data_IF_703166618163
#
_entry.id   IF_703166618163
#
_cell.length_a   1.000
_cell.length_b   1.000
_cell.length_c   1.000
_cell.angle_alpha   90.00
_cell.angle_beta   90.00
_cell.angle_gamma   90.00
#
_symmetry.space_group_name_H-M   'P 1'
#
loop_
_entity.id
_entity.type
_entity.pdbx_description
1 polymer ?
#
# COMPACT_ATOMS: atom_id res chain seq x y z
N UNK A 1 1.64 14.94 -12.18
CA UNK A 1 3.25 14.79 -11.82
C UNK A 1 2.76 13.14 -11.03
N UNK A 2 3.61 12.64 -11.28
CA UNK A 2 3.28 11.20 -11.08
C UNK A 2 3.61 11.13 -9.55
N UNK A 3 2.55 10.17 -8.82
CA UNK A 3 2.71 10.46 -7.00
C UNK A 3 4.26 9.65 -6.65
N UNK A 4 5.15 9.93 -5.52
CA UNK A 4 5.74 9.49 -5.20
C UNK A 4 7.46 9.47 -5.85
N UNK A 5 7.30 10.62 -6.46
CA UNK A 5 9.00 10.39 -7.69
C UNK A 5 10.09 10.93 -6.66
N UNK A 6 9.81 12.40 -6.02
CA UNK A 6 10.85 12.77 -5.13
C UNK A 6 10.64 12.35 -3.56
N UNK A 7 9.42 11.45 -3.34
CA UNK A 7 9.35 10.95 -1.49
C UNK A 7 9.85 9.98 -1.79
N UNK A 8 9.82 8.80 -2.88
CA UNK A 8 10.35 7.74 -2.59
C UNK A 8 12.60 7.86 -1.93
N UNK A 9 12.77 8.67 -2.17
CA UNK A 9 14.35 8.65 -1.75
C UNK A 9 14.26 8.80 -0.60
N UNK A 10 13.39 9.35 0.62
CA UNK A 10 13.30 9.79 2.10
C UNK A 10 11.85 8.76 2.37
N UNK A 11 11.66 7.91 1.64
CA UNK A 11 9.82 7.52 2.13
C UNK A 11 10.02 6.73 3.62
N UNK A 12 11.41 5.71 3.49
CA UNK A 12 11.66 5.09 4.39
C UNK A 12 12.27 5.36 5.63
N UNK A 13 12.44 6.21 5.61
CA UNK A 13 13.10 7.42 6.90
C UNK A 13 11.94 7.87 7.64
N UNK A 14 10.91 8.54 6.95
CA UNK A 14 9.54 8.83 7.22
C UNK A 14 8.76 7.69 7.71
N UNK A 15 8.78 7.06 7.26
CA UNK A 15 7.94 5.38 7.58
C UNK A 15 8.43 4.61 8.93
N UNK A 16 10.13 5.16 9.19
CA UNK A 16 10.50 3.81 10.26
C UNK A 16 10.16 3.91 11.39
N UNK A 17 8.87 4.77 12.09
CA UNK A 17 8.11 4.49 12.87
C UNK A 17 6.49 3.65 12.67
N UNK A 18 6.58 3.16 10.88
CA UNK A 18 5.81 2.14 11.14
C UNK A 18 6.00 0.83 11.36
N UNK A 19 5.80 0.15 11.91
CA UNK A 19 6.06 -1.16 12.83
C UNK A 19 5.59 -2.55 11.72
N UNK A 20 6.60 -1.87 10.97
CA UNK A 20 6.24 -3.62 9.34
C UNK A 20 6.67 -4.73 9.89
N UNK A 21 7.51 -4.69 10.49
CA UNK A 21 7.71 -6.43 10.90
C UNK A 21 6.56 -6.82 11.61
N UNK A 22 5.93 -6.03 12.75
CA UNK A 22 4.68 -6.73 13.63
C UNK A 22 3.81 -6.79 12.08
N UNK A 23 3.18 -5.69 11.11
CA UNK A 23 2.55 -6.06 10.32
C UNK A 23 2.81 -7.18 10.11
N UNK A 24 3.82 -7.23 9.28
CA UNK A 24 4.01 -8.49 8.36
C UNK A 24 3.83 -9.92 9.24
N UNK A 25 4.05 -9.78 10.44
CA UNK A 25 3.87 -11.06 11.23
C UNK A 25 2.37 -11.23 11.55
N UNK A 26 1.29 -9.87 11.39
CA UNK A 26 0.06 -10.03 11.97
C UNK A 26 -0.60 -10.48 10.49
N UNK A 27 0.36 -10.61 9.00
CA UNK A 27 -0.37 -10.17 8.12
C UNK A 27 0.14 -12.36 7.73
N UNK A 28 0.88 -12.55 7.79
CA UNK A 28 1.50 -13.76 8.01
C UNK A 28 0.92 -14.53 8.69
N UNK A 29 0.42 -14.55 10.55
CA UNK A 29 -0.46 -15.17 10.81
C UNK A 29 -1.71 -15.57 10.45
N UNK A 30 -2.36 -14.27 9.80
CA UNK A 30 -3.83 -14.52 8.89
C UNK A 30 -3.64 -15.87 7.86
N UNK A 31 -2.59 -15.62 7.02
CA UNK A 31 -2.26 -16.52 6.23
C UNK A 31 -2.15 -17.83 6.65
N UNK A 32 -1.41 -18.21 7.72
CA UNK A 32 -1.01 -19.11 8.32
C UNK A 32 -2.59 -19.84 9.15
N UNK A 33 -3.16 -19.00 9.78
CA UNK A 33 -4.64 -19.21 9.81
C UNK A 33 -5.16 -20.25 9.09
N UNK A 34 -5.09 -19.71 7.82
CA UNK A 34 -6.28 -20.17 6.88
C UNK A 34 -5.66 -21.28 5.86
N UNK A 35 -4.48 -21.70 5.93
CA UNK A 35 -3.85 -22.26 5.62
C UNK A 35 -2.40 -22.17 4.34
N UNK A 36 -2.38 -20.74 4.23
CA UNK A 36 -1.27 -20.48 3.34
C UNK A 36 -0.04 -20.50 4.32
N UNK A 37 0.95 -21.06 4.44
CA UNK A 37 2.00 -20.81 4.47
C UNK A 37 3.56 -20.77 4.05
N UNK A 38 3.19 -21.11 2.66
CA UNK A 38 4.59 -20.99 1.48
C UNK A 38 3.51 -20.27 0.23
N UNK A 39 4.35 -20.81 -0.37
CA UNK A 39 4.16 -20.40 -1.94
C UNK A 39 3.85 -18.83 -2.31
N UNK A 40 3.28 -19.17 -3.85
CA UNK A 40 3.28 -16.87 -4.39
C UNK A 40 2.26 -16.12 -4.25
N UNK A 41 2.81 -15.10 -3.50
CA UNK A 41 2.19 -13.86 -2.74
C UNK A 41 2.34 -13.01 -3.36
N UNK A 42 1.49 -12.88 -3.66
CA UNK A 42 1.44 -10.70 -4.68
C UNK A 42 1.38 -10.04 -3.55
N UNK A 43 2.05 -8.63 -3.49
CA UNK A 43 2.02 -7.57 -2.76
C UNK A 43 1.76 -6.55 -4.04
N UNK A 44 0.49 -5.96 -3.80
CA UNK A 44 0.09 -4.86 -4.38
C UNK A 44 0.09 -3.55 -3.97
N UNK A 45 0.55 -2.76 -4.98
CA UNK A 45 1.09 -1.45 -4.33
C UNK A 45 2.18 -1.71 -3.01
N UNK A 46 3.16 -2.38 -3.97
CA UNK A 46 4.29 -2.79 -2.88
C UNK A 46 5.41 -1.73 -2.11
N UNK A 47 5.16 -0.59 -2.51
CA UNK A 47 6.09 0.57 -2.72
C UNK A 47 8.06 0.22 -2.61
N UNK A 48 8.23 0.84 -1.58
CA UNK A 48 9.64 0.59 -1.60
C UNK A 48 10.15 -0.95 -0.78
N UNK A 49 9.32 -2.01 -1.19
CA UNK A 49 9.26 -2.86 -0.98
C UNK A 49 9.43 -3.80 0.19
N UNK A 50 9.13 -2.83 1.34
CA UNK A 50 9.74 -3.34 3.10
C UNK A 50 9.20 -4.26 3.48
N UNK A 51 7.58 -4.33 2.81
CA UNK A 51 6.84 -5.97 3.40
C UNK A 51 7.18 -6.46 2.62
N UNK A 52 7.08 -6.73 1.14
CA UNK A 52 7.84 -7.66 0.56
C UNK A 52 8.50 -7.92 0.94
N UNK A 53 10.05 -7.75 1.25
CA UNK A 53 11.37 -8.31 1.75
C UNK A 53 11.48 -8.80 2.98
N UNK A 54 10.33 -8.71 4.30
CA UNK A 54 9.96 -9.17 4.98
C UNK A 54 9.02 -10.66 4.99
N UNK A 55 8.40 -10.53 3.88
CA UNK A 55 6.75 -11.85 3.98
C UNK A 55 8.50 -12.78 3.15
N UNK A 56 9.36 -12.25 2.48
CA UNK A 56 9.92 -13.81 1.39
C UNK A 56 11.20 -13.65 2.81
N UNK A 57 11.72 -13.38 3.53
CA UNK A 57 12.55 -13.84 4.57
C UNK A 57 11.21 -14.66 5.60
N UNK A 58 10.09 -14.82 5.28
CA UNK A 58 9.19 -15.77 6.11
C UNK A 58 9.28 -16.99 5.31
N UNK A 59 9.81 -16.81 4.21
CA UNK A 59 9.45 -18.20 3.01
C UNK A 59 8.68 -18.26 2.16
N UNK A 60 7.77 -17.10 2.22
CA UNK A 60 6.82 -16.60 0.97
C UNK A 60 7.66 -16.59 -0.45
N UNK A 61 7.36 -17.01 -1.89
CA UNK A 61 7.61 -16.20 -3.18
C UNK A 61 6.80 -14.81 -3.22
N UNK A 62 7.41 -14.36 -3.78
CA UNK A 62 6.94 -12.53 -3.74
C UNK A 62 7.18 -12.04 -5.21
N UNK A 63 6.04 -11.59 -5.53
CA UNK A 63 6.08 -11.03 -6.36
C UNK A 63 4.96 -9.33 -5.49
N UNK A 64 6.21 -8.42 -6.33
CA UNK A 64 6.05 -7.03 -5.83
C UNK A 64 5.26 -6.24 -7.28
N UNK A 65 4.09 -5.57 -6.92
CA UNK A 65 3.66 -4.20 -8.26
C UNK A 65 3.48 -3.21 -7.53
N UNK A 66 3.93 -1.94 -8.13
CA UNK A 66 3.53 -0.17 -7.72
C UNK A 66 4.05 0.24 -9.42
N UNK A 67 3.61 1.09 -9.19
CA UNK A 67 3.17 1.99 -10.31
C UNK A 67 3.98 3.03 -10.39
N UNK A 68 5.02 3.08 -9.34
CA UNK A 68 6.23 3.99 -9.29
C UNK A 68 7.83 3.45 -9.61
N UNK A 69 8.01 4.01 -10.61
CA UNK A 69 9.12 3.19 -11.30
C UNK A 69 10.47 3.78 -10.18
N UNK A 70 10.72 4.71 -9.29
CA UNK A 70 11.43 5.13 -7.57
C UNK A 70 10.95 4.59 -6.99
N UNK A 71 9.51 3.77 -6.38
CA UNK A 71 9.95 2.98 -5.06
C UNK A 71 10.10 1.99 -6.03
N UNK A 72 10.21 1.30 -7.02
CA UNK A 72 10.76 -0.33 -7.35
C UNK A 72 12.24 0.20 -7.60
N UNK A 73 13.00 1.02 -7.82
CA UNK A 73 14.21 1.23 -8.04
C UNK A 73 15.07 0.79 -6.47
N UNK A 74 14.49 1.58 -5.64
CA UNK A 74 14.35 1.16 -3.88
C UNK A 74 14.30 -0.21 -3.50
N UNK A 75 13.05 -0.66 -4.04
CA UNK A 75 12.55 -2.42 -3.70
C UNK A 75 14.06 -3.04 -4.45
N UNK A 76 14.30 -2.71 -5.45
CA UNK A 76 14.98 -3.90 -6.25
C UNK A 76 16.57 -3.71 -5.61
N UNK A 77 16.88 -2.39 -4.99
CA UNK A 77 18.14 -2.10 -3.95
C UNK A 77 18.32 -3.34 -2.69
N UNK A 78 16.78 -3.02 -2.21
CA UNK A 78 16.59 -4.08 -1.05
C UNK A 78 17.02 -5.25 -1.31
N UNK A 79 16.42 -5.70 -2.61
CA UNK A 79 16.60 -7.57 -2.97
C UNK A 79 17.68 -7.45 -3.07
N UNK A 80 18.23 -6.74 -3.84
CA UNK A 80 20.07 -7.13 -3.93
C UNK A 80 20.96 -6.59 -3.39
N UNK A 81 20.27 -6.30 -1.97
CA UNK A 81 21.12 -6.11 -0.39
C UNK A 81 20.91 -7.85 0.16
N UNK A 82 19.64 -7.78 0.35
CA UNK A 82 19.15 -9.47 1.02
C UNK A 82 19.36 -10.62 0.13
N UNK A 83 19.06 -10.41 -1.20
CA UNK A 83 19.38 -11.57 -1.74
C UNK A 83 18.00 -12.76 -2.26
N UNK A 84 16.82 -12.04 -1.26
CA UNK A 84 15.81 -12.51 -1.49
C UNK A 84 15.40 -12.42 -3.46
N UNK A 85 14.58 -14.13 -3.65
CA UNK A 85 14.30 -14.22 -5.02
C UNK A 85 12.47 -13.53 -5.36
N UNK A 86 12.92 -12.19 -5.62
CA UNK A 86 11.32 -11.14 -5.77
C UNK A 86 11.33 -10.47 -6.58
N UNK A 87 10.31 -11.19 -7.50
CA UNK A 87 9.70 -10.19 -8.81
C UNK A 87 8.94 -9.10 -8.44
N UNK A 88 9.57 -7.58 -8.87
CA UNK A 88 9.42 -6.45 -9.06
C UNK A 88 8.46 -6.44 -10.39
N UNK A 89 7.31 -6.06 -10.50
CA UNK A 89 6.92 -5.37 -11.66
C UNK A 89 6.50 -3.83 -11.76
N UNK A 90 6.62 -3.27 -12.65
CA UNK A 90 6.47 -1.50 -12.88
C UNK A 90 4.65 -1.38 -13.44
N UNK A 91 3.40 -1.78 -12.96
CA UNK A 91 2.78 -1.79 -13.04
C UNK A 91 1.52 -1.48 -12.20
N UNK A 92 0.20 -0.89 -12.99
CA UNK A 92 -1.00 -0.26 -11.98
C UNK A 92 -1.83 -1.18 -11.37
N UNK A 93 -2.06 -1.12 -10.36
CA UNK A 93 -2.92 -2.52 -9.56
C UNK A 93 -4.22 -1.91 -10.09
N UNK A 94 -4.50 -1.01 -11.17
CA UNK A 94 -5.98 -1.35 -11.85
C UNK A 94 -6.17 -2.32 -12.70
N UNK A 95 -4.57 -2.77 -13.78
CA UNK A 95 -4.66 -3.46 -14.88
C UNK A 95 -3.51 -4.31 -14.92
N UNK A 96 -2.90 -4.56 -13.52
CA UNK A 96 -1.91 -5.79 -13.68
C UNK A 96 -2.49 -6.91 -14.16
N UNK A 97 -0.82 -7.45 -14.88
CA UNK A 97 -1.24 -8.69 -15.26
C UNK A 97 -0.06 -9.57 -14.51
N UNK A 98 -0.39 -10.91 -14.47
CA UNK A 98 0.49 -12.20 -14.04
C UNK A 98 0.28 -13.44 -15.09
N UNK A 99 1.46 -14.02 -14.75
CA UNK A 99 1.61 -15.52 -15.58
C UNK A 99 1.05 -16.72 -15.58
N UNK A 100 0.12 -16.26 -13.73
CA UNK A 100 -0.36 -17.69 -13.36
C UNK A 100 -0.98 -16.81 -12.14
N UNK A 101 -1.86 -17.67 -11.25
CA UNK A 101 -2.13 -17.32 -10.26
C UNK A 101 -1.42 -17.13 -8.96
N UNK A 102 -1.87 -16.65 -7.85
CA UNK A 102 -0.95 -16.41 -6.32
C UNK A 102 -2.01 -17.21 -5.29
N UNK A 103 -1.08 -17.45 -3.90
CA UNK A 103 -2.08 -18.13 -3.28
C UNK A 103 -2.57 -16.98 -2.18
N UNK A 104 -1.76 -15.62 -2.78
CA UNK A 104 -2.89 -14.69 -1.82
C UNK A 104 -2.25 -13.43 -2.28
N UNK A 105 -3.23 -12.27 -2.09
CA UNK A 105 -2.59 -10.98 -2.19
C UNK A 105 -2.81 -10.31 -0.95
N UNK A 106 -1.89 -9.16 -1.07
CA UNK A 106 -1.61 -8.71 0.05
C UNK A 106 -1.47 -7.24 -0.15
N UNK A 107 -2.15 -6.20 0.15
CA UNK A 107 -2.44 -4.64 0.12
C UNK A 107 -2.52 -3.90 0.97
N UNK A 108 -1.11 -3.65 1.30
CA UNK A 108 -0.92 -2.61 2.97
C UNK A 108 -0.70 -1.29 2.61
N UNK A 109 -0.98 -0.44 3.59
CA UNK A 109 -0.72 1.15 3.62
C UNK A 109 -1.33 1.53 2.75
N UNK A 110 -3.00 1.36 3.42
CA UNK A 110 -4.10 2.44 2.61
C UNK A 110 -3.66 2.26 0.93
N UNK A 111 -3.03 1.44 0.32
CA UNK A 111 -2.52 1.69 -1.11
C UNK A 111 -4.33 1.42 -2.08
N UNK A 112 -4.79 0.88 -1.30
CA UNK A 112 -6.50 0.45 -2.23
C UNK A 112 -7.33 2.21 -1.95
N UNK A 113 -6.87 2.96 -1.24
CA UNK A 113 -7.48 4.51 -0.96
C UNK A 113 -7.49 4.98 -2.18
N UNK A 114 -6.20 4.78 -2.82
CA UNK A 114 -5.47 5.70 -4.14
C UNK A 114 -6.31 5.48 -5.28
N UNK A 115 -7.31 4.22 -5.45
CA UNK A 115 -8.49 4.28 -6.11
C UNK A 115 -9.70 5.11 -6.02
N UNK A 116 -9.50 5.90 -6.36
CA UNK A 116 -10.72 7.08 -6.64
C UNK A 116 -12.22 6.74 -6.77
N UNK A 117 -12.05 6.22 -7.48
CA UNK A 117 -13.63 5.81 -8.41
C UNK A 117 -14.38 4.35 -7.64
N UNK A 118 -15.23 3.99 -7.16
CA UNK A 118 -16.02 2.57 -6.43
C UNK A 118 -15.89 1.66 -7.48
N UNK A 119 -15.79 2.13 -9.01
CA UNK A 119 -16.27 1.47 -10.29
C UNK A 119 -14.83 0.84 -10.60
N UNK A 120 -13.83 1.72 -10.46
CA UNK A 120 -12.31 0.81 -11.12
C UNK A 120 -12.05 -0.23 -9.31
N UNK A 121 -12.35 0.61 -8.09
CA UNK A 121 -12.03 -0.35 -7.32
C UNK A 121 -12.70 -1.79 -7.06
N UNK A 122 -13.87 -1.94 -8.17
CA UNK A 122 -14.73 -2.77 -8.12
C UNK A 122 -14.27 -3.99 -8.94
N UNK A 123 -13.15 -3.18 -9.81
CA UNK A 123 -12.52 -3.55 -11.28
C UNK A 123 -11.56 -4.02 -10.95
N UNK A 124 -11.01 -3.77 -10.05
CA UNK A 124 -9.70 -4.21 -9.54
C UNK A 124 -9.84 -5.33 -8.91
N UNK A 125 -10.74 -5.22 -7.54
CA UNK A 125 -11.01 -6.67 -6.81
C UNK A 125 -11.52 -7.77 -7.80
N UNK A 126 -11.77 -7.76 -8.95
CA UNK A 126 -12.33 -8.46 -10.21
C UNK A 126 -11.15 -8.88 -10.46
N UNK A 127 -9.76 -8.53 -10.54
CA UNK A 127 -8.96 -8.41 -10.94
C UNK A 127 -7.89 -9.06 -10.35
N UNK A 128 -8.09 -9.23 -8.75
CA UNK A 128 -7.26 -9.85 -7.55
C UNK A 128 -8.07 -11.09 -7.99
N UNK A 129 -9.09 -11.43 -8.16
CA UNK A 129 -9.66 -12.25 -7.46
C UNK A 129 -9.60 -13.55 -9.07
N UNK A 130 -9.33 -12.70 -10.03
CA UNK A 130 -8.93 -13.52 -11.26
C UNK A 130 -7.43 -13.96 -11.39
N UNK A 131 -6.40 -13.30 -10.38
CA UNK A 131 -5.54 -14.15 -10.49
C UNK A 131 -5.09 -14.65 -9.04
N UNK A 132 -6.02 -15.19 -7.49
CA UNK A 132 -6.15 -15.84 -6.87
C UNK A 132 -6.47 -17.11 -6.95
N UNK A 133 -5.89 -18.34 -6.47
CA UNK A 133 -6.08 -19.70 -6.56
C UNK A 133 -7.48 -19.72 -6.09
N UNK A 134 -8.31 -20.92 -6.44
CA UNK A 134 -9.51 -21.55 -5.46
C UNK A 134 -8.99 -21.60 -4.16
N UNK A 135 -9.87 -20.51 -3.00
CA UNK A 135 -9.52 -20.67 -1.90
C UNK A 135 -8.26 -19.65 -1.05
N UNK A 136 -7.46 -18.94 -2.20
CA UNK A 136 -6.61 -18.20 -1.93
C UNK A 136 -7.29 -16.95 -1.16
N UNK A 137 -6.34 -15.76 -0.30
CA UNK A 137 -6.83 -14.60 0.42
C UNK A 137 -6.61 -13.16 -0.28
N UNK A 138 -7.47 -12.41 -0.27
CA UNK A 138 -6.90 -11.11 0.09
C UNK A 138 -7.24 -10.62 1.12
N UNK A 139 -5.85 -10.07 0.99
CA UNK A 139 -5.66 -8.94 2.68
C UNK A 139 -5.12 -7.85 2.17
N UNK A 140 -6.20 -6.71 3.16
CA UNK A 140 -5.59 -5.38 2.33
C UNK A 140 -6.26 -4.71 3.89
N UNK A 141 -5.69 -3.53 4.08
CA UNK A 141 -6.65 -2.55 5.28
C UNK A 141 -6.90 -1.05 3.96
N UNK A 142 -7.76 -0.53 4.70
CA UNK A 142 -8.10 0.56 4.08
C UNK A 142 -8.55 2.07 5.00
N UNK A 143 -8.03 3.03 4.58
CA UNK A 143 -8.79 4.19 5.63
C UNK A 143 -10.10 4.41 5.08
N UNK A 144 -11.07 4.19 6.10
CA UNK A 144 -12.19 4.84 6.28
C UNK A 144 -12.22 6.48 5.72
N UNK A 145 -13.59 6.64 5.84
CA UNK A 145 -14.38 8.26 5.71
C UNK A 145 -14.16 8.84 6.67
N UNK A 146 -14.64 8.44 7.81
CA UNK A 146 -14.33 8.89 9.17
C UNK A 146 -12.45 9.12 9.20
N UNK A 147 -11.79 8.63 8.98
CA UNK A 147 -10.32 9.01 8.95
C UNK A 147 -10.04 10.11 8.16
N UNK A 148 -10.49 10.29 7.24
CA UNK A 148 -10.07 11.36 6.31
C UNK A 148 -11.12 13.10 6.99
N UNK A 149 -11.98 12.33 7.40
CA UNK A 149 -13.48 13.66 7.86
C UNK A 149 -12.92 14.00 9.16
N UNK A 150 -12.70 13.20 10.26
CA UNK A 150 -12.78 13.10 11.69
C UNK A 150 -11.07 13.22 12.51
N UNK A 151 -10.55 12.20 11.36
CA UNK A 151 -9.46 12.44 12.64
C UNK A 151 -8.03 13.64 11.62
N UNK A 152 -8.13 13.48 10.47
CA UNK A 152 -7.28 14.16 9.55
C UNK A 152 -8.03 15.29 9.06
N UNK A 153 -9.26 15.47 8.52
CA UNK A 153 -9.48 16.41 8.19
C UNK A 153 -8.65 17.99 7.16
N UNK A 154 -8.97 18.96 7.65
CA UNK A 154 -7.89 20.27 7.23
C UNK A 154 -6.43 20.17 8.03
N UNK A 155 -5.93 18.89 8.18
CA UNK A 155 -4.86 19.39 9.26
C UNK A 155 -3.77 19.55 8.47
N UNK A 156 -2.75 20.13 8.96
CA UNK A 156 -1.09 20.24 8.76
C UNK A 156 -0.31 19.29 9.63
N UNK A 157 0.48 18.68 8.98
CA UNK A 157 1.35 17.45 9.61
C UNK A 157 2.98 18.01 9.62
N UNK A 158 3.68 18.02 10.34
CA UNK A 158 5.22 18.45 10.03
C UNK A 158 6.08 17.72 10.74
N UNK A 159 6.96 16.88 10.12
CA UNK A 159 8.15 16.53 10.80
C UNK A 159 9.49 16.95 10.05
N UNK A 160 9.97 17.28 11.48
CA UNK A 160 11.68 17.58 10.71
C UNK A 160 12.77 16.66 11.12
N UNK A 161 13.29 16.11 10.92
CA UNK A 161 14.62 15.59 11.21
C UNK A 161 15.92 16.27 10.43
N UNK A 162 17.24 15.54 11.09
CA UNK A 162 18.37 16.09 10.56
C UNK A 162 18.65 16.25 9.05
N UNK A 163 18.22 15.08 8.44
CA UNK A 163 18.56 15.02 6.98
C UNK A 163 17.32 15.48 6.17
N UNK A 164 16.29 15.36 6.65
CA UNK A 164 15.27 16.12 5.63
C UNK A 164 13.87 16.33 6.73
N UNK A 165 12.69 16.92 6.22
CA UNK A 165 11.30 17.68 6.30
C UNK A 165 10.64 17.00 5.63
N UNK A 166 9.43 17.23 6.27
CA UNK A 166 8.19 17.77 5.40
C UNK A 166 7.23 18.51 6.05
N UNK A 167 5.90 18.79 4.95
CA UNK A 167 4.98 19.58 5.13
C UNK A 167 3.92 18.73 4.54
N UNK A 168 2.58 18.10 5.18
CA UNK A 168 1.88 16.94 4.89
C UNK A 168 0.28 18.32 5.14
N UNK A 169 -0.08 19.00 4.34
CA UNK A 169 -1.42 19.50 4.09
C UNK A 169 -2.43 19.01 3.53
N UNK A 170 -3.63 18.56 4.71
CA UNK A 170 -4.75 18.01 3.81
C UNK A 170 -5.97 18.74 3.91
N UNK A 171 -6.42 18.40 2.34
CA UNK A 171 -7.76 19.33 2.35
C UNK A 171 -9.32 17.83 1.78
N UNK A 172 -9.64 17.70 2.84
CA UNK A 172 -10.78 16.74 2.93
C UNK A 172 -12.02 17.19 2.06
N UNK A 173 -12.46 16.91 0.57
CA UNK A 173 -13.83 17.50 -0.26
C UNK A 173 -14.85 15.96 0.63
N UNK A 174 -16.09 16.41 1.53
CA UNK A 174 -17.08 15.33 1.81
C UNK A 174 -17.87 15.41 0.81
N UNK A 175 -18.19 15.96 -0.46
CA UNK A 175 -18.91 15.52 -1.26
C UNK A 175 -18.44 14.43 -1.83
N UNK A 176 -17.11 14.38 -2.74
CA UNK A 176 -16.81 13.81 -2.95
C UNK A 176 -15.91 12.60 -2.33
N UNK A 177 -15.64 12.83 -0.94
CA UNK A 177 -15.10 12.42 -0.29
C UNK A 177 -13.42 11.78 -0.58
N UNK A 178 -13.13 12.61 -1.05
CA UNK A 178 -11.56 12.64 -1.47
C UNK A 178 -10.79 13.15 -0.50
N UNK A 179 -9.69 12.89 -0.02
CA UNK A 179 -8.75 13.73 0.70
C UNK A 179 -7.55 14.48 -0.21
N UNK A 180 -7.46 15.13 -0.91
CA UNK A 180 -6.21 15.83 -1.54
C UNK A 180 -5.13 16.44 -0.16
N UNK A 181 -4.13 15.60 -0.50
CA UNK A 181 -3.51 16.38 0.21
C UNK A 181 -1.98 16.59 -0.57
N UNK A 182 -1.01 17.52 0.04
CA UNK A 182 -0.03 18.24 -0.75
C UNK A 182 1.09 18.30 0.28
N UNK A 183 2.32 17.75 -0.55
CA UNK A 183 3.71 16.78 0.48
C UNK A 183 4.70 17.76 0.22
N UNK A 184 5.12 18.57 1.01
CA UNK A 184 6.73 19.67 1.08
C UNK A 184 7.59 18.92 1.08
N UNK A 185 8.34 18.38 0.81
CA UNK A 185 9.35 17.49 1.03
C UNK A 185 10.99 18.28 1.24
N UNK A 186 11.64 18.31 1.87
CA UNK A 186 13.25 18.88 1.95
C UNK A 186 14.06 17.70 2.57
N UNK A 187 14.97 17.52 1.61
CA UNK A 187 16.01 16.57 2.00
C UNK A 187 17.45 17.68 1.56
N UNK A 188 18.14 17.18 2.39
CA UNK A 188 19.66 17.88 3.22
C UNK A 188 20.74 17.26 1.99
N UNK A 189 21.43 18.43 0.83
CA UNK A 189 22.23 17.73 0.04
C UNK A 189 23.50 19.26 0.56
N UNK A 190 24.23 18.50 1.31
CA UNK A 190 25.51 19.64 1.95
C UNK A 190 24.92 20.35 3.47
N UNK A 191 25.13 21.98 2.62
CA UNK A 191 24.38 22.65 3.13
C UNK A 191 23.22 23.46 2.65
N UNK A 192 22.94 23.28 1.86
CA UNK A 192 21.50 23.06 1.30
C UNK A 192 20.17 22.17 1.56
N UNK A 193 19.33 22.58 0.84
CA UNK A 193 18.00 21.61 1.08
C UNK A 193 17.45 21.59 -0.73
N UNK A 194 17.46 20.30 -0.97
CA UNK A 194 16.47 20.27 -2.20
C UNK A 194 15.33 19.83 -2.02
N UNK A 195 14.20 20.86 -2.63
CA UNK A 195 12.77 20.67 -2.28
C UNK A 195 11.91 20.09 -3.36
N UNK A 196 10.82 19.06 -2.59
CA UNK A 196 10.24 18.62 -3.86
C UNK A 196 8.64 18.84 -3.76
N UNK A 197 7.84 18.54 -3.89
CA UNK A 197 6.15 18.88 -4.12
C UNK A 197 5.53 17.90 -4.64
N UNK A 198 4.61 17.10 -4.00
CA UNK A 198 3.63 15.65 -4.57
C UNK A 198 2.38 16.24 -4.27
N UNK A 199 1.60 15.83 -5.25
CA UNK A 199 0.03 15.82 -4.66
C UNK A 199 -0.82 14.56 -4.68
N UNK A 200 -0.76 14.21 -3.93
CA UNK A 200 -1.99 13.16 -3.81
C UNK A 200 -3.28 12.87 -3.39
N UNK A 201 -4.13 11.85 -3.89
CA UNK A 201 -5.60 11.73 -3.73
C UNK A 201 -5.92 10.88 -3.29
N UNK A 202 -6.46 10.54 -2.40
CA UNK A 202 -7.24 9.19 -1.57
C UNK A 202 -8.55 9.43 -1.14
N UNK A 203 -9.43 8.31 -1.46
CA UNK A 203 -10.86 8.41 -1.22
C UNK A 203 -11.11 7.95 0.34
N UNK A 204 -11.75 8.38 0.92
CA UNK A 204 -12.16 7.17 2.19
C UNK A 204 -13.39 6.80 1.74
N UNK A 205 -13.32 5.52 1.85
CA UNK A 205 -14.56 4.43 1.77
C UNK A 205 -15.12 4.10 2.77
N UNK A 206 -16.36 3.72 2.44
CA UNK A 206 -17.24 3.13 3.47
C UNK A 206 -16.89 1.87 3.51
N UNK A 207 -17.24 1.28 5.10
CA UNK A 207 -17.31 -0.37 4.85
C UNK A 207 -18.18 -1.13 3.92
N UNK A 208 -19.29 -0.55 4.15
CA UNK A 208 -20.35 -1.50 3.11
C UNK A 208 -19.94 -1.12 1.37
N UNK A 209 -19.56 0.35 1.14
CA UNK A 209 -18.99 0.10 -0.42
C UNK A 209 -17.86 -0.82 -0.66
N UNK A 210 -16.55 -0.92 0.28
CA UNK A 210 -15.55 -2.11 0.16
C UNK A 210 -16.37 -3.01 0.03
N UNK A 211 -17.00 -3.70 0.81
CA UNK A 211 -17.88 -5.18 1.22
C UNK A 211 -18.50 -5.26 -0.53
N UNK A 212 -19.28 -4.30 -0.92
CA UNK A 212 -20.24 -4.36 -2.13
C UNK A 212 -19.10 -4.75 -3.74
N UNK A 213 -18.13 -3.86 -2.81
CA UNK A 213 -17.15 -3.89 -4.73
C UNK A 213 -16.56 -5.50 -4.66
N UNK A 214 -16.51 -6.06 -3.20
CA UNK A 214 -15.87 -7.43 -2.77
C UNK A 214 -16.92 -8.56 -3.14
N UNK A 215 -18.15 -7.91 -3.17
CA UNK A 215 -19.25 -8.90 -3.44
C UNK A 215 -19.14 -9.08 -5.06
N UNK A 216 -19.31 -7.32 -5.88
CA UNK A 216 -19.07 -7.27 -7.76
C UNK A 216 -18.07 -8.23 -7.64
N UNK A 217 -16.65 -7.96 -6.97
CA UNK A 217 -15.86 -9.07 -7.78
C UNK A 217 -15.79 -10.65 -7.67
N UNK A 218 -17.00 -10.89 -7.00
CA UNK A 218 -17.29 -12.55 -6.93
C UNK A 218 -16.37 -12.98 -5.65
N UNK A 219 -16.10 -11.91 -4.72
CA UNK A 219 -15.15 -12.51 -3.29
C UNK A 219 -16.34 -12.12 -2.27
N UNK A 220 -15.86 -13.54 -1.15
CA UNK A 220 -16.56 -13.06 0.06
C UNK A 220 -15.52 -12.38 0.80
N UNK A 221 -16.21 -11.68 1.79
CA UNK A 221 -15.66 -11.02 3.01
C UNK A 221 -15.71 -12.49 4.32
N UNK A 222 -14.63 -12.77 4.70
CA UNK A 222 -14.20 -13.88 5.50
C UNK A 222 -13.89 -13.05 6.66
N UNK A 223 -13.81 -11.92 7.28
CA UNK A 223 -13.18 -11.49 8.65
C UNK A 223 -13.22 -9.83 7.89
N UNK A 224 -13.63 -9.49 8.96
CA UNK A 224 -12.59 -7.62 9.19
C UNK A 224 -12.49 -7.25 10.27
N UNK A 225 -10.86 -6.60 10.71
CA UNK A 225 -10.58 -5.90 11.63
C UNK A 225 -10.77 -4.60 12.12
N UNK A 226 -10.25 -3.89 13.44
CA UNK A 226 -10.53 -2.44 13.29
C UNK A 226 -8.11 -2.54 13.58
N UNK A 227 -7.88 -2.35 12.45
CA UNK A 227 -6.08 -1.94 12.08
C UNK A 227 -5.41 -2.71 12.65
N UNK A 228 -5.22 -3.64 12.23
CA UNK A 228 -4.09 -4.79 13.00
C UNK A 228 -4.37 -5.25 14.10
N UNK A 229 -5.45 -5.40 14.30
CA UNK A 229 -6.03 -6.00 15.71
C UNK A 229 -6.61 -7.12 15.34
N UNK A 230 -6.92 -7.99 16.08
CA UNK A 230 -7.87 -9.03 16.00
C UNK A 230 -9.34 -9.26 16.62
N UNK A 231 -9.93 -7.80 16.76
CA UNK A 231 -10.95 -7.17 17.74
C UNK A 231 -12.16 -6.80 16.48
#
# INVERSE_FOLDING_TARGET
MDAYTGFAEVYDTFMDNVPYAEWTEYYAGILKENGIRDGLVLDLGCGTGSMTELLAGLGYDMIGVDNSEEMLEIASEKKAASGHDILYLLQDMREFELYGTVRAVISACDSVNYITEPEELAETFALVNNYLDPGGLFLFDFNTEYKYREILGDTTIAENRDECSFIWENFYDPQERINEYDLTIFVREGELYRKFEETHFQRGYTVREVTDCLRKAGMELVAMYDGFTKE
#
